data_IF_404271938678
#
_entry.id   IF_404271938678
#
_cell.length_a   1.000
_cell.length_b   1.000
_cell.length_c   1.000
_cell.angle_alpha   90.00
_cell.angle_beta   90.00
_cell.angle_gamma   90.00
#
_symmetry.space_group_name_H-M   'P 1'
#
loop_
_entity.id
_entity.type
_entity.pdbx_description
1 polymer ?
#
# COMPACT_ATOMS: atom_id res chain seq x y z
N UNK A 1 25.87 20.29 17.17
CA UNK A 1 27.09 20.12 16.55
C UNK A 1 27.25 21.40 15.92
N UNK A 2 28.27 22.31 16.36
CA UNK A 2 28.52 23.28 15.04
C UNK A 2 30.18 23.13 15.01
N UNK A 3 30.14 23.54 13.64
CA UNK A 3 31.71 22.94 12.97
C UNK A 3 31.78 24.49 11.56
N UNK A 4 33.09 24.86 12.08
CA UNK A 4 33.19 26.65 11.76
C UNK A 4 34.25 26.15 10.25
N UNK A 5 34.38 26.16 8.85
CA UNK A 5 35.22 26.15 8.33
C UNK A 5 35.83 27.91 7.45
N UNK A 6 37.13 28.22 8.32
CA UNK A 6 37.28 29.01 7.77
C UNK A 6 38.57 28.83 6.09
N UNK A 7 38.49 29.89 4.92
CA UNK A 7 39.01 29.80 4.02
C UNK A 7 39.74 31.25 3.85
N UNK A 8 41.16 31.49 4.16
CA UNK A 8 41.77 32.46 2.87
C UNK A 8 42.14 32.69 1.57
N UNK A 9 41.22 32.92 1.17
CA UNK A 9 41.88 33.43 -0.24
C UNK A 9 42.93 33.98 -0.28
N UNK A 10 43.98 34.42 -0.80
CA UNK A 10 45.15 35.38 -0.92
C UNK A 10 44.88 35.70 -2.09
N UNK A 11 44.75 36.71 -3.03
CA UNK A 11 45.46 37.22 -4.08
C UNK A 11 44.71 38.52 -4.94
N UNK A 12 45.21 39.24 -5.98
CA UNK A 12 45.06 40.13 -6.75
C UNK A 12 43.28 40.06 -7.88
N UNK A 13 42.48 39.14 -6.80
CA UNK A 13 41.21 38.56 -7.83
C UNK A 13 40.19 38.81 -7.19
N UNK A 14 39.16 39.06 -8.05
CA UNK A 14 37.66 39.36 -7.24
C UNK A 14 36.94 38.33 -7.83
N UNK A 15 36.08 37.82 -6.73
CA UNK A 15 35.41 36.29 -6.44
C UNK A 15 33.82 36.67 -6.80
N UNK A 16 33.70 36.59 -8.27
CA UNK A 16 31.87 37.06 -8.44
C UNK A 16 30.71 35.57 -8.17
N UNK A 17 31.46 34.56 -8.30
CA UNK A 17 30.83 33.73 -7.56
C UNK A 17 30.83 32.26 -6.34
N UNK A 18 30.27 32.40 -5.89
CA UNK A 18 30.88 30.73 -4.80
C UNK A 18 29.56 30.01 -5.22
N UNK A 19 30.48 28.64 -5.33
CA UNK A 19 29.87 27.23 -5.27
C UNK A 19 30.22 26.26 -3.93
N UNK A 20 29.16 25.84 -3.52
CA UNK A 20 29.28 25.09 -2.19
C UNK A 20 28.82 23.96 -2.52
N UNK A 21 29.74 22.41 -1.93
CA UNK A 21 29.26 21.34 -2.45
C UNK A 21 29.20 20.80 -0.94
N UNK A 22 27.91 19.89 -0.87
CA UNK A 22 28.44 18.66 0.27
C UNK A 22 28.05 17.79 -0.10
N UNK A 23 29.08 16.70 0.24
CA UNK A 23 28.71 14.97 -0.31
C UNK A 23 29.15 14.10 0.95
N UNK A 24 28.62 13.24 1.31
CA UNK A 24 28.62 12.50 1.72
C UNK A 24 27.85 11.39 2.14
N UNK A 25 29.01 9.73 1.99
CA UNK A 25 28.47 8.69 1.09
C UNK A 25 27.44 8.13 2.36
N UNK A 26 26.55 7.16 2.00
CA UNK A 26 26.18 6.37 2.57
C UNK A 26 26.48 5.45 3.31
N UNK A 27 25.65 5.03 4.59
CA UNK A 27 26.28 4.09 5.89
C UNK A 27 24.97 3.43 6.24
N UNK A 28 25.59 2.24 6.38
CA UNK A 28 24.54 0.75 6.63
C UNK A 28 24.96 0.22 8.13
N UNK A 29 24.14 0.64 9.30
CA UNK A 29 24.67 -0.03 10.37
C UNK A 29 24.00 -1.17 10.87
N UNK A 30 23.94 -2.06 11.63
CA UNK A 30 23.16 -3.09 12.34
C UNK A 30 22.39 -4.05 10.93
N UNK A 31 23.24 -4.28 10.19
CA UNK A 31 23.02 -5.20 9.22
C UNK A 31 21.61 -4.47 7.94
N UNK A 32 21.24 -3.34 8.26
CA UNK A 32 20.34 -2.48 7.81
C UNK A 32 19.07 -2.00 8.01
N UNK A 33 18.97 -2.11 9.61
CA UNK A 33 18.05 -1.58 10.27
C UNK A 33 18.12 -0.11 10.53
N UNK A 34 19.48 0.40 10.55
CA UNK A 34 19.95 1.63 10.35
C UNK A 34 20.61 2.05 8.57
N UNK A 35 19.82 2.90 8.31
CA UNK A 35 20.53 3.79 7.07
C UNK A 35 20.38 4.76 6.94
N UNK A 36 21.76 5.68 6.95
CA UNK A 36 22.20 6.47 7.00
C UNK A 36 22.18 7.00 5.19
N UNK A 37 21.38 7.77 4.29
CA UNK A 37 21.57 7.73 2.61
C UNK A 37 22.54 8.99 2.31
N UNK A 38 22.45 9.13 1.91
CA UNK A 38 23.92 9.76 0.90
C UNK A 38 23.35 11.35 1.11
N UNK A 39 24.29 11.86 1.08
CA UNK A 39 24.26 13.61 1.36
C UNK A 39 24.85 13.99 -0.27
N UNK A 40 24.30 14.53 -1.21
CA UNK A 40 24.47 15.38 -2.19
C UNK A 40 23.61 16.35 -2.57
N UNK A 41 24.74 17.47 -1.90
CA UNK A 41 23.63 18.81 -2.19
C UNK A 41 24.85 19.62 -2.90
N UNK A 42 24.41 20.70 -3.70
CA UNK A 42 25.23 21.30 -4.44
C UNK A 42 24.47 23.06 -4.53
N UNK A 43 24.82 23.85 -4.20
CA UNK A 43 24.14 25.25 -4.00
C UNK A 43 25.33 26.31 -4.83
N UNK A 44 25.20 26.93 -6.08
CA UNK A 44 25.73 28.30 -6.55
C UNK A 44 25.52 29.73 -6.38
N UNK A 45 26.26 30.07 -5.81
CA UNK A 45 25.79 32.05 -5.43
C UNK A 45 26.62 32.84 -6.09
N UNK A 46 25.43 33.70 -7.45
CA UNK A 46 26.48 34.89 -8.01
C UNK A 46 25.19 36.13 -7.73
N UNK A 47 25.53 37.43 -7.93
CA UNK A 47 24.94 38.38 -8.36
C UNK A 47 25.70 38.88 -9.30
N UNK A 48 24.26 38.91 -10.49
CA UNK A 48 24.83 40.22 -11.28
C UNK A 48 25.82 41.39 -10.96
N UNK A 49 26.75 41.65 -12.14
CA UNK A 49 27.11 43.12 -11.56
C UNK A 49 27.95 42.77 -10.14
N UNK A 50 27.97 42.06 -9.45
CA UNK A 50 28.51 42.37 -7.70
C UNK A 50 29.51 40.87 -7.64
N UNK A 51 30.31 41.56 -6.92
CA UNK A 51 31.66 40.91 -6.21
C UNK A 51 31.30 40.36 -4.55
N UNK A 52 31.80 39.27 -4.46
CA UNK A 52 31.62 39.09 -3.01
C UNK A 52 32.25 39.68 -2.13
N UNK A 53 31.52 40.13 -0.78
CA UNK A 53 32.47 40.87 -0.02
C UNK A 53 33.77 40.35 0.16
N UNK A 54 34.51 40.80 0.88
CA UNK A 54 35.93 40.34 1.46
C UNK A 54 35.29 39.57 2.92
N UNK A 55 34.09 39.49 3.55
CA UNK A 55 34.56 38.21 4.73
C UNK A 55 33.24 38.12 4.59
N UNK A 56 32.85 37.17 3.29
CA UNK A 56 31.18 36.26 3.48
C UNK A 56 31.41 35.32 4.68
N UNK A 57 30.03 35.56 5.12
CA UNK A 57 29.24 34.23 6.21
C UNK A 57 28.31 33.40 5.80
N UNK A 58 28.63 32.33 5.43
CA UNK A 58 27.06 31.61 5.17
C UNK A 58 26.97 30.30 6.16
N UNK A 59 25.88 30.70 6.49
CA UNK A 59 25.04 29.76 7.55
C UNK A 59 24.45 28.53 6.95
N UNK A 60 24.77 27.27 7.37
CA UNK A 60 24.23 26.25 7.01
C UNK A 60 23.38 25.06 7.88
N UNK A 61 22.64 25.26 8.09
CA UNK A 61 21.25 24.25 9.20
C UNK A 61 21.39 22.95 8.34
N UNK A 62 21.97 22.26 9.21
CA UNK A 62 21.39 20.66 9.00
C UNK A 62 20.53 20.46 9.42
N UNK A 63 19.49 19.84 8.84
CA UNK A 63 18.44 19.46 9.79
C UNK A 63 18.23 17.88 9.73
N UNK A 64 18.15 17.17 10.59
CA UNK A 64 17.74 15.40 10.69
C UNK A 64 16.48 14.85 10.21
N UNK A 65 16.61 14.26 9.16
CA UNK A 65 15.07 13.75 8.79
C UNK A 65 15.60 12.61 9.09
N UNK A 66 14.63 11.81 9.54
CA UNK A 66 14.16 10.10 10.37
C UNK A 66 13.07 9.29 9.90
N UNK A 67 13.48 8.78 8.79
CA UNK A 67 11.87 7.86 8.99
C UNK A 67 12.09 7.16 8.94
N UNK A 68 10.78 6.19 9.91
CA UNK A 68 10.71 5.03 10.42
C UNK A 68 9.61 4.18 9.97
N UNK A 69 9.95 3.17 9.20
CA UNK A 69 9.43 2.39 8.85
C UNK A 69 8.69 0.81 9.72
N UNK A 70 7.50 1.05 9.83
CA UNK A 70 6.78 -0.11 11.34
C UNK A 70 6.72 -1.48 9.97
N UNK A 71 7.47 -2.37 10.67
CA UNK A 71 6.69 -3.40 9.83
C UNK A 71 5.46 -4.10 9.71
N UNK A 72 5.22 -4.91 8.83
CA UNK A 72 4.40 -5.70 8.74
C UNK A 72 3.63 -6.92 9.54
N UNK A 73 4.85 -7.50 10.54
CA UNK A 73 4.47 -8.58 11.59
C UNK A 73 5.37 -8.03 12.46
N UNK A 74 4.96 -8.80 13.40
CA UNK A 74 5.85 -8.53 14.73
C UNK A 74 7.08 -9.21 14.71
N UNK A 75 7.38 -9.85 14.05
CA UNK A 75 8.56 -10.66 13.97
C UNK A 75 9.68 -9.83 13.37
N UNK A 76 9.38 -9.33 12.18
CA UNK A 76 10.14 -8.09 11.37
C UNK A 76 10.16 -7.11 11.91
N UNK A 77 11.88 -6.51 12.02
CA UNK A 77 12.44 -5.40 12.07
C UNK A 77 12.22 -4.09 11.70
N UNK A 78 11.99 -3.19 12.88
CA UNK A 78 11.51 -1.87 12.39
C UNK A 78 12.92 -1.05 11.63
N UNK A 79 12.56 -0.95 10.62
CA UNK A 79 13.58 -0.09 9.69
C UNK A 79 13.64 1.68 9.78
N UNK A 80 15.02 1.85 10.02
CA UNK A 80 15.23 3.59 10.03
C UNK A 80 16.10 4.14 8.92
N UNK A 81 15.41 4.70 8.41
CA UNK A 81 16.27 5.56 7.08
C UNK A 81 16.26 6.79 7.74
N UNK A 82 17.78 7.87 7.87
CA UNK A 82 18.61 8.76 8.13
C UNK A 82 18.60 9.77 7.32
N UNK A 83 18.30 11.35 7.17
CA UNK A 83 19.04 11.84 5.54
C UNK A 83 19.31 13.29 6.52
N UNK A 84 20.46 13.64 5.78
CA UNK A 84 20.50 14.98 6.02
C UNK A 84 19.84 16.19 5.54
N UNK A 85 19.07 16.88 5.73
CA UNK A 85 19.24 18.76 4.61
C UNK A 85 19.60 19.61 4.77
N UNK A 86 20.50 20.17 4.42
CA UNK A 86 21.31 21.50 4.26
C UNK A 86 19.75 22.10 3.95
N UNK A 87 19.98 23.63 4.52
CA UNK A 87 19.63 24.66 4.36
C UNK A 87 20.47 25.77 4.64
N UNK A 88 20.19 26.67 3.43
CA UNK A 88 21.95 27.18 3.25
C UNK A 88 20.80 28.92 3.24
N UNK A 89 21.31 29.77 4.77
CA UNK A 89 20.75 31.05 4.95
C UNK A 89 21.79 32.02 5.10
N UNK A 90 21.08 33.18 3.94
CA UNK A 90 22.18 34.02 3.49
C UNK A 90 21.85 35.31 4.08
N UNK A 91 23.08 36.53 4.67
CA UNK A 91 22.71 37.94 4.18
C UNK A 91 23.57 37.96 2.76
N UNK A 92 23.72 39.61 2.95
CA UNK A 92 23.78 39.64 1.67
C UNK A 92 25.46 39.73 1.32
N UNK A 93 25.47 38.57 0.46
CA UNK A 93 27.50 38.74 -0.02
C UNK A 93 27.63 39.59 -0.61
N UNK A 94 27.17 40.56 -1.13
CA UNK A 94 27.52 40.91 -2.33
C UNK A 94 28.26 42.78 -1.52
N UNK A 95 28.75 42.96 -2.00
CA UNK A 95 29.67 44.71 -2.17
C UNK A 95 29.41 45.03 -2.93
N UNK A 96 28.28 46.36 -3.39
CA UNK A 96 28.45 47.06 -4.39
C UNK A 96 29.94 47.60 -4.67
N UNK A 97 30.20 47.08 -6.08
CA UNK A 97 31.27 47.25 -6.68
C UNK A 97 31.51 48.97 -6.64
N UNK A 98 32.12 49.81 -5.93
CA UNK A 98 32.50 50.88 -6.01
C UNK A 98 33.15 51.66 -7.18
N UNK A 99 32.43 51.77 -8.75
CA UNK A 99 33.16 52.55 -9.56
C UNK A 99 33.64 54.02 -8.93
N UNK A 100 34.82 54.31 -9.25
CA UNK A 100 35.30 55.10 -9.17
C UNK A 100 35.54 56.14 -10.35
N UNK A 101 34.74 57.24 -11.08
CA UNK A 101 35.10 57.72 -11.89
C UNK A 101 36.65 57.53 -13.19
N UNK A 102 36.40 57.31 -14.12
CA UNK A 102 37.75 57.28 -14.97
C UNK A 102 38.10 55.84 -15.09
N UNK A 103 37.36 54.97 -15.20
CA UNK A 103 38.35 53.68 -15.69
C UNK A 103 39.16 52.84 -15.22
N UNK A 104 39.55 53.12 -13.74
CA UNK A 104 40.16 52.62 -13.05
C UNK A 104 39.63 51.73 -12.07
N UNK A 105 40.22 50.64 -11.31
CA UNK A 105 39.09 49.61 -10.42
C UNK A 105 40.42 50.00 -9.30
N UNK A 106 39.37 51.03 -8.23
CA UNK A 106 40.28 51.19 -6.61
C UNK A 106 39.99 49.66 -5.96
N UNK A 107 40.23 48.79 -6.10
CA UNK A 107 40.68 47.87 -5.51
C UNK A 107 42.78 47.46 -5.48
N UNK A 108 43.26 48.44 -5.36
CA UNK A 108 44.86 47.85 -5.29
C UNK A 108 45.38 47.33 -4.27
N UNK A 109 46.10 46.49 -4.67
CA UNK A 109 47.22 46.13 -3.24
C UNK A 109 46.44 44.62 -2.27
N UNK A 110 46.34 43.61 -2.58
CA UNK A 110 46.13 42.40 -1.64
C UNK A 110 44.82 42.17 -1.11
N UNK A 111 44.08 41.90 -1.89
CA UNK A 111 42.82 41.18 -1.28
C UNK A 111 42.58 40.41 -0.87
N UNK A 112 42.73 40.28 0.84
CA UNK A 112 42.42 39.38 1.73
C UNK A 112 40.90 38.77 1.64
N UNK A 113 40.66 37.53 1.47
CA UNK A 113 39.00 37.52 1.21
C UNK A 113 39.12 35.82 2.75
N UNK A 114 38.20 36.43 3.45
CA UNK A 114 37.93 34.96 4.37
C UNK A 114 36.70 35.13 4.48
N UNK A 115 36.33 33.43 3.91
CA UNK A 115 35.15 32.92 3.48
C UNK A 115 34.78 31.99 4.69
N UNK A 116 34.24 32.66 5.69
CA UNK A 116 33.40 31.78 7.04
C UNK A 116 32.01 30.67 6.51
N UNK A 117 32.54 29.66 6.52
CA UNK A 117 31.16 28.54 6.63
C UNK A 117 30.41 28.21 7.53
N UNK A 118 29.98 28.43 8.61
CA UNK A 118 29.30 28.23 9.84
C UNK A 118 28.19 26.79 9.52
N UNK A 119 28.58 25.96 9.77
CA UNK A 119 27.67 24.65 9.74
C UNK A 119 27.32 23.98 11.49
N UNK A 120 25.59 24.48 11.70
CA UNK A 120 24.80 24.40 12.65
C UNK A 120 23.85 23.19 12.84
N UNK A 121 23.63 22.25 13.73
CA UNK A 121 22.73 21.87 13.66
C UNK A 121 20.96 22.30 13.54
N UNK A 122 20.32 21.70 13.33
CA UNK A 122 18.76 22.60 13.67
C UNK A 122 18.44 21.88 14.89
N UNK A 123 17.50 22.99 15.47
CA UNK A 123 16.89 22.70 16.43
C UNK A 123 16.12 21.71 16.58
N UNK A 124 15.48 21.49 15.92
CA UNK A 124 14.53 20.42 14.82
C UNK A 124 14.95 19.54 14.14
N UNK A 125 14.46 18.60 14.30
CA UNK A 125 14.17 17.34 13.39
C UNK A 125 13.00 16.94 12.64
N UNK A 126 12.95 16.58 11.33
CA UNK A 126 11.88 15.72 10.95
C UNK A 126 11.68 14.22 11.23
N UNK A 127 10.41 14.07 12.06
CA UNK A 127 10.04 12.26 11.73
C UNK A 127 9.23 12.02 10.75
N UNK A 128 8.93 11.23 10.02
CA UNK A 128 8.67 10.46 9.27
C UNK A 128 8.39 9.34 9.83
N UNK A 129 6.80 8.68 9.77
CA UNK A 129 6.65 7.40 10.54
C UNK A 129 5.78 6.87 9.58
N UNK A 130 6.08 5.74 8.93
CA UNK A 130 5.18 5.14 7.92
C UNK A 130 5.04 3.59 8.63
N UNK A 131 3.98 3.29 8.74
CA UNK A 131 2.41 2.58 9.13
C UNK A 131 2.05 1.61 7.95
N UNK A 132 1.74 0.36 8.14
CA UNK A 132 1.48 -0.59 7.30
C UNK A 132 0.03 -0.06 6.94
N UNK A 133 -0.47 -0.31 5.58
CA UNK A 133 -1.86 -0.41 5.63
C UNK A 133 -3.01 -1.38 6.42
N UNK A 134 -2.63 -2.44 6.97
CA UNK A 134 -2.99 -3.51 7.35
C UNK A 134 -1.97 -4.82 8.10
N UNK A 135 -1.72 -4.71 9.02
CA UNK A 135 -1.26 -5.43 9.82
C UNK A 135 -1.54 -7.37 9.87
N UNK A 136 -0.56 -7.78 10.09
CA UNK A 136 -1.05 -9.18 9.60
C UNK A 136 -1.77 -10.07 10.53
N UNK A 137 -1.81 -9.51 12.09
CA UNK A 137 -2.85 -10.16 13.03
C UNK A 137 -4.17 -9.48 12.77
N UNK A 138 -4.29 -7.93 12.40
CA UNK A 138 -5.68 -7.46 11.82
C UNK A 138 -6.33 -8.17 10.68
N UNK A 139 -5.73 -8.72 9.81
CA UNK A 139 -6.10 -9.48 8.34
C UNK A 139 -6.44 -10.99 9.23
N UNK A 140 -5.35 -11.64 9.56
CA UNK A 140 -5.77 -13.01 10.36
C UNK A 140 -6.93 -12.67 11.11
N UNK A 141 -7.47 -11.92 12.41
CA UNK A 141 -8.46 -11.80 13.54
C UNK A 141 -9.84 -11.62 12.28
N UNK A 142 -9.54 -10.70 11.61
CA UNK A 142 -11.04 -10.44 10.53
C UNK A 142 -11.24 -11.42 9.98
N UNK A 143 -10.31 -12.33 9.10
CA UNK A 143 -10.96 -13.60 8.56
C UNK A 143 -11.20 -14.43 8.99
N UNK A 144 -10.75 -14.66 10.88
CA UNK A 144 -11.09 -15.75 11.33
C UNK A 144 -12.93 -15.27 11.96
N UNK A 145 -13.33 -14.11 12.16
CA UNK A 145 -14.29 -13.80 12.33
C UNK A 145 -15.30 -13.95 11.01
N UNK A 146 -14.62 -13.67 10.08
CA UNK A 146 -15.85 -13.41 8.70
C UNK A 146 -16.17 -15.19 8.87
N UNK A 147 -15.25 -15.92 9.33
CA UNK A 147 -15.45 -17.32 9.21
C UNK A 147 -16.27 -17.97 10.56
N UNK A 148 -15.97 -17.64 11.09
CA UNK A 148 -17.10 -18.11 12.36
C UNK A 148 -18.35 -17.57 12.15
N UNK A 149 -18.56 -16.01 11.46
CA UNK A 149 -20.25 -15.56 10.97
C UNK A 149 -20.56 -16.42 10.26
N UNK A 150 -19.83 -17.13 8.66
CA UNK A 150 -20.38 -17.44 7.80
C UNK A 150 -20.92 -19.08 8.33
N UNK A 151 -20.38 -19.71 9.31
CA UNK A 151 -20.26 -21.21 10.24
C UNK A 151 -22.02 -20.76 10.97
N UNK A 152 -21.98 -19.62 11.68
CA UNK A 152 -23.20 -19.09 12.49
C UNK A 152 -24.25 -19.08 11.57
N UNK A 153 -24.15 -18.45 10.26
CA UNK A 153 -25.65 -18.09 9.42
C UNK A 153 -25.56 -19.37 8.46
N UNK A 154 -24.74 -20.35 8.11
CA UNK A 154 -24.93 -21.71 7.93
C UNK A 154 -25.50 -22.50 8.81
N UNK A 155 -25.11 -22.61 10.32
CA UNK A 155 -25.86 -23.41 11.39
C UNK A 155 -27.48 -23.04 11.26
N UNK A 156 -27.55 -21.59 11.49
CA UNK A 156 -28.90 -21.17 11.61
C UNK A 156 -29.74 -20.90 10.49
N UNK A 157 -29.22 -21.16 9.05
CA UNK A 157 -30.13 -21.58 7.99
C UNK A 157 -30.63 -23.51 8.07
N UNK A 158 -29.51 -23.92 8.61
CA UNK A 158 -29.42 -25.10 9.20
C UNK A 158 -31.10 -25.79 9.92
N UNK A 159 -30.61 -24.83 11.20
CA UNK A 159 -31.44 -25.03 12.15
C UNK A 159 -33.02 -24.73 11.29
N UNK A 160 -33.09 -23.18 10.79
CA UNK A 160 -34.00 -23.11 9.73
C UNK A 160 -34.71 -23.85 9.31
N UNK A 161 -34.04 -24.74 8.48
CA UNK A 161 -34.83 -25.78 7.69
C UNK A 161 -35.19 -26.80 8.29
N UNK A 162 -34.95 -27.23 9.03
CA UNK A 162 -35.16 -28.39 10.19
C UNK A 162 -36.50 -28.32 11.28
N UNK A 163 -36.59 -26.48 11.39
CA UNK A 163 -37.57 -26.37 12.48
C UNK A 163 -38.80 -25.78 11.82
N UNK A 164 -39.18 -25.55 10.71
CA UNK A 164 -40.07 -24.83 9.89
C UNK A 164 -40.11 -25.79 8.63
N UNK A 165 -38.89 -25.98 7.67
CA UNK A 165 -39.50 -26.28 6.61
C UNK A 165 -39.73 -28.12 6.73
N UNK A 166 -39.27 -28.98 7.54
CA UNK A 166 -39.86 -30.22 7.73
C UNK A 166 -40.96 -30.43 8.76
N UNK A 167 -41.34 -29.96 8.98
CA UNK A 167 -42.80 -29.77 10.27
C UNK A 167 -43.78 -29.78 9.08
N UNK A 168 -43.34 -28.49 8.10
CA UNK A 168 -44.46 -28.02 7.11
C UNK A 168 -44.63 -29.09 5.97
N UNK A 169 -43.51 -29.57 5.37
CA UNK A 169 -43.34 -31.12 4.29
C UNK A 169 -44.33 -32.13 5.10
N UNK A 170 -43.79 -32.71 6.24
CA UNK A 170 -44.70 -33.71 7.19
C UNK A 170 -46.24 -33.87 6.79
N UNK A 171 -46.56 -32.23 7.42
CA UNK A 171 -47.95 -31.38 7.44
C UNK A 171 -48.47 -31.81 5.80
N UNK A 172 -47.90 -31.12 4.82
CA UNK A 172 -48.35 -31.36 3.42
C UNK A 172 -48.41 -32.72 3.17
N UNK A 173 -47.65 -33.97 3.18
CA UNK A 173 -47.42 -34.83 2.84
C UNK A 173 -48.90 -35.17 3.83
N UNK A 174 -49.25 -35.41 4.84
CA UNK A 174 -50.51 -35.79 5.93
C UNK A 174 -51.45 -35.03 4.90
N UNK A 175 -51.85 -33.88 4.45
CA UNK A 175 -52.91 -33.24 4.23
C UNK A 175 -53.03 -34.02 2.44
N UNK A 176 -51.93 -34.89 2.01
CA UNK A 176 -51.95 -35.10 0.71
C UNK A 176 -52.66 -36.86 0.64
N UNK A 177 -51.86 -37.35 1.76
CA UNK A 177 -51.98 -38.41 1.97
C UNK A 177 -53.59 -38.51 2.31
N UNK A 178 -53.94 -37.96 3.27
CA UNK A 178 -55.60 -37.98 3.53
C UNK A 178 -56.45 -37.82 2.62
N UNK A 179 -56.12 -37.11 1.72
CA UNK A 179 -56.80 -36.79 0.35
C UNK A 179 -57.24 -37.77 -0.73
N UNK A 180 -56.10 -38.66 -0.47
CA UNK A 180 -56.34 -40.16 -1.61
C UNK A 180 -57.18 -41.21 -0.86
N UNK A 181 -56.91 -41.59 0.55
CA UNK A 181 -57.68 -42.74 1.02
C UNK A 181 -59.27 -42.11 1.00
N UNK A 182 -59.82 -40.77 1.22
CA UNK A 182 -61.57 -41.05 0.67
C UNK A 182 -61.48 -40.64 -0.92
N UNK A 183 -60.88 -41.29 -1.85
CA UNK A 183 -61.03 -41.76 -3.10
C UNK A 183 -60.87 -42.65 -3.45
N UNK A 184 -60.19 -43.69 -2.77
CA UNK A 184 -60.60 -44.95 -3.03
C UNK A 184 -61.83 -46.03 -2.33
N UNK A 185 -62.60 -45.13 -1.63
CA UNK A 185 -63.86 -45.33 -0.99
C UNK A 185 -65.08 -45.14 -1.67
N UNK A 186 -64.99 -44.66 -2.77
CA UNK A 186 -66.57 -44.31 -3.58
C UNK A 186 -66.12 -44.98 -4.81
N UNK A 187 -65.37 -45.64 -5.12
CA UNK A 187 -65.29 -46.23 -6.31
C UNK A 187 -65.54 -47.70 -6.59
N UNK A 188 -66.27 -48.48 -5.63
CA UNK A 188 -66.13 -50.08 -5.42
C UNK A 188 -67.96 -50.17 -5.64
N UNK A 189 -68.93 -49.52 -5.67
CA UNK A 189 -70.37 -49.80 -5.99
C UNK A 189 -71.17 -48.95 -7.34
N UNK A 190 -70.43 -49.86 -8.11
CA UNK A 190 -71.06 -49.69 -9.60
C UNK A 190 -70.57 -50.33 -10.52
N UNK A 191 -71.27 -51.46 -10.63
CA UNK A 191 -71.86 -52.07 -12.10
C UNK A 191 -71.24 -53.57 -12.12
N UNK A 192 -71.37 -54.33 -12.07
CA UNK A 192 -71.85 -56.18 -12.65
C UNK A 192 -72.75 -55.72 -13.85
N UNK A 193 -72.83 -55.95 -15.00
CA UNK A 193 -73.83 -56.76 -15.92
C UNK A 193 -72.90 -56.94 -17.12
N UNK A 194 -72.57 -57.90 -17.67
CA UNK A 194 -72.21 -58.72 -19.49
C UNK A 194 -72.92 -57.45 -20.26
N UNK A 195 -72.45 -57.64 -21.67
CA UNK A 195 -71.51 -58.70 -22.22
C UNK A 195 -71.52 -58.24 -23.80
N UNK A 196 -70.00 -58.90 -24.52
CA UNK A 196 -70.32 -59.49 -25.97
C UNK A 196 -70.16 -58.43 -27.18
N UNK A 197 -68.67 -59.06 -27.87
CA UNK A 197 -67.96 -58.86 -28.74
C UNK A 197 -68.02 -58.11 -29.50
N UNK A 198 -66.98 -57.28 -30.18
CA UNK A 198 -66.22 -57.70 -31.41
C UNK A 198 -64.77 -56.96 -31.44
N UNK A 199 -63.83 -57.51 -32.23
CA UNK A 199 -62.61 -57.32 -32.78
C UNK A 199 -62.68 -56.58 -34.02
N UNK A 200 -61.51 -55.79 -34.93
CA UNK A 200 -60.73 -55.63 -34.66
C UNK A 200 -59.84 -54.26 -35.20
N UNK A 201 -58.23 -53.89 -34.72
CA UNK A 201 -57.57 -53.19 -35.79
C UNK A 201 -56.81 -52.15 -34.92
N UNK A 202 -55.34 -52.86 -34.89
CA UNK A 202 -53.93 -52.43 -35.19
C UNK A 202 -53.44 -51.04 -34.77
N UNK A 203 -52.68 -51.17 -33.78
CA UNK A 203 -51.25 -50.78 -34.64
C UNK A 203 -50.93 -49.68 -33.27
N UNK A 204 -49.76 -49.10 -32.79
CA UNK A 204 -48.06 -49.07 -33.06
C UNK A 204 -47.28 -49.23 -31.56
N UNK A 205 -46.06 -50.17 -31.89
CA UNK A 205 -45.05 -50.03 -31.26
C UNK A 205 -44.88 -49.70 -29.55
N UNK A 206 -44.48 -50.71 -28.86
CA UNK A 206 -43.13 -51.33 -28.34
C UNK A 206 -42.44 -50.25 -27.53
N UNK A 207 -42.17 -49.82 -26.50
CA UNK A 207 -41.11 -50.59 -25.72
C UNK A 207 -39.65 -49.10 -25.79
N UNK A 208 -38.68 -48.84 -24.92
CA UNK A 208 -38.57 -49.99 -23.95
C UNK A 208 -37.59 -49.00 -22.71
N UNK A 209 -37.33 -49.38 -21.35
CA UNK A 209 -36.22 -50.17 -20.52
C UNK A 209 -34.52 -48.85 -20.95
N UNK A 210 -34.17 -48.19 -20.10
CA UNK A 210 -33.60 -49.16 -18.43
C UNK A 210 -33.16 -47.62 -17.91
N UNK A 211 -33.20 -47.29 -17.21
CA UNK A 211 -32.96 -48.13 -15.92
C UNK A 211 -30.99 -47.71 -15.56
N UNK A 212 -30.52 -46.98 -14.27
CA UNK A 212 -29.36 -47.09 -13.78
C UNK A 212 -28.01 -46.35 -13.85
N UNK A 213 -27.53 -46.14 -13.16
CA UNK A 213 -26.68 -46.00 -11.93
C UNK A 213 -25.41 -45.28 -12.41
N UNK A 214 -25.09 -44.83 -11.51
CA UNK A 214 -23.53 -44.77 -10.76
C UNK A 214 -22.64 -43.88 -10.97
N UNK A 215 -21.67 -42.77 -10.71
CA UNK A 215 -20.92 -42.87 -9.32
C UNK A 215 -19.89 -41.69 -9.73
N UNK A 216 -19.24 -40.83 -8.84
CA UNK A 216 -17.72 -40.52 -8.89
C UNK A 216 -17.50 -39.63 -9.56
N UNK A 217 -16.98 -38.60 -9.31
CA UNK A 217 -15.69 -37.97 -8.28
C UNK A 217 -15.30 -36.45 -8.66
N UNK A 218 -14.96 -35.82 -8.02
CA UNK A 218 -13.57 -34.99 -8.13
C UNK A 218 -13.64 -33.97 -8.84
N UNK A 219 -13.43 -32.75 -8.50
CA UNK A 219 -12.76 -31.71 -8.48
C UNK A 219 -12.16 -30.61 -9.86
N UNK A 220 -11.78 -29.41 -9.17
CA UNK A 220 -11.10 -27.82 -9.84
C UNK A 220 -11.87 -27.68 -11.36
N UNK A 221 -12.22 -26.25 -11.15
CA UNK A 221 -12.05 -25.01 -11.51
C UNK A 221 -10.99 -24.65 -11.39
N UNK A 222 -9.86 -24.89 -12.03
CA UNK A 222 -8.55 -23.85 -12.80
C UNK A 222 -8.79 -22.48 -13.33
N UNK A 223 -8.86 -21.53 -13.46
CA UNK A 223 -9.05 -20.22 -13.32
C UNK A 223 -7.89 -19.40 -12.77
N UNK A 224 -6.74 -19.36 -13.57
CA UNK A 224 -6.08 -18.53 -13.15
C UNK A 224 -4.82 -17.86 -14.37
N UNK A 225 -5.27 -17.02 -14.94
CA UNK A 225 -4.17 -16.27 -15.96
C UNK A 225 -2.97 -16.00 -14.83
N UNK A 226 -2.14 -15.92 -15.36
CA UNK A 226 -0.78 -14.88 -14.90
C UNK A 226 0.17 -14.28 -16.33
N UNK A 227 -0.33 -12.91 -16.16
CA UNK A 227 0.58 -11.89 -17.07
C UNK A 227 2.13 -12.08 -16.70
N UNK A 228 2.60 -12.04 -17.41
CA UNK A 228 4.19 -11.32 -17.45
C UNK A 228 4.54 -10.32 -16.46
N UNK A 229 5.83 -10.97 -15.84
CA UNK A 229 7.22 -9.70 -15.95
C UNK A 229 8.19 -10.71 -16.16
#
# INVERSE_FOLDING_TARGET
MLLQCIFDILGPYFVGALRIYFSAPSVIIDNGTYTAQQLDYCQSFFTPNKTLTSNPVINVKMTKVINRTASMTLLDEVTYTGLWLPTLAMNTLTDDLLFSEKGEFYRYVRSHMTLVIDITESEFSVKNTQEPIARTYEITFNTILFFMLCLDLVGLLFIGFKLAILPLILLIQKRFFHKQKNKSSISKDHHIYETTIEEPSKEIRKHHRNNNNNQILTNHKSWFVQSKF
#
